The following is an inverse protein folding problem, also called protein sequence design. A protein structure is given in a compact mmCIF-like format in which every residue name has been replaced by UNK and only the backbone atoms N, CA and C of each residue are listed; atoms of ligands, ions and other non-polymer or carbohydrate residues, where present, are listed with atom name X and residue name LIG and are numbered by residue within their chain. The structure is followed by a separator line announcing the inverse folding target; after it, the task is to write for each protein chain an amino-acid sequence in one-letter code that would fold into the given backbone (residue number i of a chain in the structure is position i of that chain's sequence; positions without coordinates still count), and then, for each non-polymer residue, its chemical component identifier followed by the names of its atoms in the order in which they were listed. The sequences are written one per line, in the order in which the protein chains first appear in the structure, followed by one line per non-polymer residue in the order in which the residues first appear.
data_IF_007127913291
#
_entry.id   IF_007127913291
#
_cell.length_a   1.000
_cell.length_b   1.000
_cell.length_c   1.000
_cell.angle_alpha   90.00
_cell.angle_beta   90.00
_cell.angle_gamma   90.00
#
_symmetry.space_group_name_H-M   'P 1'
#
loop_
_entity.id
_entity.type
_entity.pdbx_description
1 polymer ?
#
# COMPACT_ATOMS: atom_id res chain seq x y z
N UNK A 1 -14.38 -3.39 -12.82
CA UNK A 1 -14.23 -4.06 -11.23
C UNK A 1 -13.52 -5.80 -11.95
N UNK A 2 -12.28 -5.88 -11.98
CA UNK A 2 -11.58 -7.28 -12.10
C UNK A 2 -12.61 -7.94 -11.20
N UNK A 3 -12.84 -9.26 -11.71
CA UNK A 3 -13.81 -10.04 -10.32
C UNK A 3 -13.13 -11.08 -9.71
N UNK A 4 -13.54 -11.51 -8.58
CA UNK A 4 -13.22 -12.83 -8.26
C UNK A 4 -13.39 -14.04 -9.28
N UNK A 5 -13.99 -14.18 -10.35
CA UNK A 5 -13.99 -15.26 -11.40
C UNK A 5 -12.73 -15.19 -12.28
N UNK A 6 -12.29 -14.15 -12.35
CA UNK A 6 -10.65 -14.30 -12.92
C UNK A 6 -9.87 -14.47 -11.85
N UNK A 7 -9.55 -14.84 -10.51
CA UNK A 7 -9.43 -15.12 -9.90
C UNK A 7 -7.78 -17.08 -9.85
N UNK A 8 -9.75 -17.88 -10.64
CA UNK A 8 -9.27 -18.90 -10.82
C UNK A 8 -8.51 -19.29 -11.90
N UNK A 9 -9.06 -18.21 -12.93
CA UNK A 9 -8.40 -18.40 -14.05
C UNK A 9 -6.25 -17.62 -14.16
N UNK A 10 -6.27 -17.27 -12.78
CA UNK A 10 -5.24 -17.00 -12.68
C UNK A 10 -4.83 -17.77 -11.57
N UNK A 11 -5.02 -19.07 -11.33
CA UNK A 11 -4.54 -19.71 -10.26
C UNK A 11 -4.74 -19.87 -9.11
N UNK A 12 -5.22 -18.05 -8.60
CA UNK A 12 -5.55 -17.81 -7.22
C UNK A 12 -6.81 -18.38 -6.47
N UNK A 13 -6.46 -19.01 -5.38
CA UNK A 13 -7.41 -19.18 -4.14
C UNK A 13 -8.05 -18.10 -3.56
N UNK A 14 -9.31 -18.12 -3.81
CA UNK A 14 -10.47 -17.16 -2.98
C UNK A 14 -10.12 -16.80 -1.85
N UNK A 15 -10.39 -15.43 -1.82
CA UNK A 15 -10.18 -15.24 -0.54
C UNK A 15 -8.89 -15.27 0.57
N UNK A 16 -8.24 -15.13 -0.21
CA UNK A 16 -6.38 -15.16 0.12
C UNK A 16 -5.45 -14.09 0.10
N UNK A 17 -4.15 -14.24 0.19
CA UNK A 17 -3.70 -13.33 0.34
C UNK A 17 -2.21 -14.21 -0.63
N UNK A 18 -1.26 -13.83 -1.00
CA UNK A 18 -0.19 -14.63 -1.38
C UNK A 18 0.71 -13.17 -2.29
N UNK A 19 2.22 -13.55 -1.76
CA UNK A 19 3.00 -12.76 -2.99
C UNK A 19 2.95 -13.20 -4.18
N UNK A 20 3.17 -12.96 -5.44
CA UNK A 20 3.93 -12.91 -6.90
C UNK A 20 5.16 -14.17 -6.42
N UNK A 21 5.01 -14.93 -7.32
CA UNK A 21 6.05 -15.77 -7.85
C UNK A 21 6.93 -15.52 -8.79
N UNK A 22 6.23 -14.57 -9.60
CA UNK A 22 7.23 -14.11 -10.74
C UNK A 22 6.95 -14.75 -11.75
N UNK A 23 5.49 -15.93 -12.04
CA UNK A 23 4.91 -16.65 -13.30
C UNK A 23 4.35 -15.28 -14.50
N UNK A 24 4.67 -16.17 -15.39
CA UNK A 24 3.91 -15.77 -16.54
C UNK A 24 2.34 -15.48 -16.51
N UNK A 25 1.69 -16.14 -15.35
CA UNK A 25 0.08 -15.93 -15.26
C UNK A 25 0.25 -14.53 -14.28
N UNK A 26 1.07 -14.58 -13.00
CA UNK A 26 1.09 -13.76 -12.40
C UNK A 26 1.29 -12.25 -13.10
N UNK A 27 2.60 -12.20 -13.95
CA UNK A 27 2.83 -10.81 -15.02
C UNK A 27 1.52 -10.70 -15.89
N UNK A 28 1.01 -11.63 -16.49
CA UNK A 28 -0.06 -10.94 -17.05
C UNK A 28 -1.30 -10.66 -16.72
N UNK A 29 -1.64 -11.20 -15.08
CA UNK A 29 -2.80 -10.57 -14.00
C UNK A 29 -1.79 -8.99 -13.98
N UNK A 30 -1.11 -8.82 -13.22
CA UNK A 30 -0.71 -7.61 -13.11
C UNK A 30 -0.89 -6.36 -14.67
N UNK A 31 -0.49 -6.94 -15.76
CA UNK A 31 -0.81 -6.32 -17.00
C UNK A 31 -2.05 -5.80 -17.49
N UNK A 32 -2.87 -7.13 -17.21
CA UNK A 32 -3.78 -6.66 -17.46
C UNK A 32 -4.91 -5.61 -16.36
N UNK A 33 -4.33 -5.57 -15.40
CA UNK A 33 -4.90 -4.58 -14.31
C UNK A 33 -4.15 -3.64 -14.32
N UNK A 34 -3.11 -3.19 -15.02
CA UNK A 34 -2.74 -2.05 -15.44
C UNK A 34 -3.31 -1.20 -16.84
N UNK A 35 -3.57 -2.26 -17.72
CA UNK A 35 -3.67 -1.92 -19.23
C UNK A 35 -4.53 -2.05 -20.20
N UNK A 36 -6.08 -2.53 -19.84
CA UNK A 36 -6.69 -2.73 -20.73
C UNK A 36 -8.13 -1.86 -20.92
N UNK A 37 -8.06 -1.15 -20.66
CA UNK A 37 -9.16 -0.23 -20.62
C UNK A 37 -10.65 -1.20 -20.23
N UNK A 38 -10.57 -2.34 -20.48
CA UNK A 38 -11.93 -2.99 -20.19
C UNK A 38 -12.33 -3.45 -19.10
N UNK A 39 -11.43 -3.47 -17.97
CA UNK A 39 -11.49 -3.09 -16.87
C UNK A 39 -11.65 -2.02 -16.08
N UNK A 40 -12.59 -1.37 -15.18
CA UNK A 40 -12.76 -0.43 -14.18
C UNK A 40 -11.74 -0.64 -12.89
N UNK A 41 -10.31 -0.23 -13.18
CA UNK A 41 -9.35 -0.14 -11.62
C UNK A 41 -9.35 0.49 -11.36
N UNK A 42 -9.09 1.16 -10.32
CA UNK A 42 -9.26 1.68 -8.69
C UNK A 42 -7.60 1.62 -8.81
N UNK A 43 -6.89 2.58 -8.88
CA UNK A 43 -5.67 2.67 -8.11
C UNK A 43 -5.56 3.50 -6.76
N UNK A 44 -5.18 3.04 -5.76
CA UNK A 44 -4.82 3.59 -4.31
C UNK A 44 -3.92 3.47 -3.96
N UNK A 45 -3.53 3.99 -2.60
CA UNK A 45 -2.37 3.82 -1.80
C UNK A 45 -2.61 2.78 -1.06
N UNK A 46 -1.79 1.62 -0.79
CA UNK A 46 -2.06 0.39 -0.35
C UNK A 46 -0.75 0.18 0.79
N UNK A 47 -0.65 -1.15 1.22
CA UNK A 47 0.57 -1.55 1.63
C UNK A 47 -0.25 -1.51 3.67
N UNK A 48 -0.56 -2.71 4.31
CA UNK A 48 -0.61 -3.04 5.78
C UNK A 48 -0.42 -2.01 6.46
N UNK A 49 1.00 -1.71 7.40
CA UNK A 49 1.25 -0.65 7.48
C UNK A 49 1.37 0.66 7.61
N UNK A 50 1.14 0.91 6.41
CA UNK A 50 0.44 2.44 5.47
C UNK A 50 -0.86 2.58 5.80
N UNK A 51 -1.67 1.92 5.20
CA UNK A 51 -3.22 1.51 6.17
C UNK A 51 -3.14 1.70 7.83
N UNK A 52 -2.34 0.91 8.28
CA UNK A 52 -3.45 1.05 9.56
C UNK A 52 -2.45 2.37 10.17
N UNK A 53 -1.33 2.83 9.86
CA UNK A 53 -0.86 4.29 10.38
C UNK A 53 -1.98 5.31 9.60
N UNK A 54 -2.19 5.64 8.65
CA UNK A 54 -3.41 6.87 8.01
C UNK A 54 -4.35 6.25 9.17
N UNK A 55 -5.20 4.85 9.36
CA UNK A 55 -6.17 5.14 10.19
C UNK A 55 -5.88 5.50 11.61
N UNK A 56 -5.01 5.12 12.32
CA UNK A 56 -4.08 5.88 13.46
C UNK A 56 -4.25 7.44 13.56
N UNK A 57 -3.48 7.93 12.09
CA UNK A 57 -3.52 9.69 12.49
C UNK A 57 -4.85 9.97 12.33
N UNK A 58 -5.84 9.47 11.79
CA UNK A 58 -7.33 10.18 11.43
C UNK A 58 -7.82 9.39 12.59
N UNK A 59 -7.52 8.62 13.73
CA UNK A 59 -7.71 8.53 15.17
C UNK A 59 -7.76 9.72 15.88
N UNK A 60 -6.27 10.01 15.81
CA UNK A 60 -5.77 11.07 16.98
C UNK A 60 -6.15 12.32 16.21
N UNK A 61 -6.29 13.10 15.00
CA UNK A 61 -7.13 13.99 14.32
C UNK A 61 -8.28 14.48 14.45
N UNK A 62 -9.47 12.92 14.86
CA UNK A 62 -10.63 13.18 15.51
C UNK A 62 -10.94 13.28 16.91
N UNK A 63 -9.49 13.11 17.54
CA UNK A 63 -9.44 12.85 18.86
C UNK A 63 -9.60 14.16 19.72
N UNK A 64 -8.69 15.30 18.90
CA UNK A 64 -8.33 16.60 18.86
C UNK A 64 -9.27 17.79 18.82
N UNK A 65 -10.33 16.97 17.98
CA UNK A 65 -11.51 17.74 17.43
C UNK A 65 -12.66 17.58 18.27
N UNK A 66 -12.65 16.32 18.87
CA UNK A 66 -14.21 15.92 19.51
C UNK A 66 -14.16 16.08 21.38
N UNK A 67 -15.02 16.93 21.95
CA UNK A 67 -14.91 17.20 22.96
C UNK A 67 -15.00 16.26 24.04
N UNK A 68 -15.68 15.33 23.44
CA UNK A 68 -16.19 14.22 24.43
C UNK A 68 -14.78 13.13 24.61
N UNK A 69 -14.16 12.98 23.72
CA UNK A 69 -12.82 12.44 23.56
C UNK A 69 -11.41 13.24 24.17
N UNK A 70 -11.42 14.21 24.67
CA UNK A 70 -10.31 15.37 24.90
C UNK A 70 -9.49 15.01 26.14
N UNK A 71 -9.68 13.52 26.89
CA UNK A 71 -9.23 13.54 28.28
C UNK A 71 -7.53 12.68 27.86
N UNK A 72 -7.15 12.93 26.41
CA UNK A 72 -5.98 12.68 26.03
C UNK A 72 -5.36 13.18 24.39
N UNK A 73 -4.69 14.11 25.31
CA UNK A 73 -4.47 14.39 23.72
C UNK A 73 -3.10 13.92 23.14
N UNK A 74 -3.02 13.90 21.41
CA UNK A 74 -2.28 13.56 20.56
C UNK A 74 -1.94 14.78 20.11
N UNK A 75 -2.44 16.04 20.43
CA UNK A 75 -1.39 17.17 19.90
C UNK A 75 -0.35 17.04 19.33
N UNK A 76 0.24 17.46 18.39
CA UNK A 76 1.46 17.00 17.63
C UNK A 76 2.04 15.71 17.76
N UNK A 77 1.48 14.93 18.02
CA UNK A 77 1.53 13.46 18.02
C UNK A 77 2.03 13.26 16.34
N UNK A 78 3.38 13.48 16.17
CA UNK A 78 4.07 13.04 14.63
C UNK A 78 3.67 11.68 14.75
N UNK A 79 3.10 10.82 12.97
CA UNK A 79 3.03 9.73 12.99
C UNK A 79 3.98 9.29 11.60
N UNK A 80 4.71 8.04 11.67
CA UNK A 80 5.75 8.39 10.21
C UNK A 80 5.65 7.03 9.97
N UNK A 81 5.90 6.18 8.42
CA UNK A 81 6.03 5.37 7.63
C UNK A 81 7.38 5.28 7.18
N UNK A 82 8.20 4.05 7.28
CA UNK A 82 9.63 3.99 6.67
C UNK A 82 9.42 2.96 6.14
N UNK A 83 10.29 3.08 4.47
CA UNK A 83 9.95 1.97 4.24
C UNK A 83 11.13 1.89 2.53
N UNK A 84 10.67 1.29 1.88
CA UNK A 84 11.40 1.39 0.48
C UNK A 84 10.35 1.67 -0.85
N UNK A 85 10.78 2.34 -1.83
CA UNK A 85 10.40 2.72 -3.14
C UNK A 85 10.99 2.93 -3.95
N UNK A 86 10.46 2.64 -5.91
CA UNK A 86 11.13 2.31 -6.49
C UNK A 86 11.13 4.57 -6.92
N UNK A 87 12.10 4.63 -8.06
CA UNK A 87 11.65 5.92 -8.64
C UNK A 87 10.96 5.94 -10.10
N UNK A 88 9.24 6.04 -9.30
CA UNK A 88 8.61 5.95 -10.08
C UNK A 88 6.94 6.40 -9.66
N UNK A 89 6.05 6.26 -10.55
CA UNK A 89 5.24 7.59 -10.84
C UNK A 89 4.10 6.94 -9.20
N UNK A 90 4.11 5.90 -8.71
CA UNK A 90 3.45 5.01 -8.04
C UNK A 90 4.05 5.52 -6.61
N UNK A 91 5.29 5.91 -6.77
CA UNK A 91 5.86 6.61 -5.24
C UNK A 91 5.21 7.96 -4.81
N UNK A 92 5.05 8.17 -5.89
CA UNK A 92 4.84 9.76 -5.51
C UNK A 92 2.96 9.77 -5.46
N UNK A 93 2.70 8.92 -5.58
CA UNK A 93 1.33 8.45 -5.47
C UNK A 93 0.37 7.75 -3.95
N UNK A 94 1.97 7.39 -3.64
CA UNK A 94 2.10 6.61 -1.85
C UNK A 94 2.39 7.94 -1.30
N UNK A 95 3.29 9.02 -1.65
CA UNK A 95 3.84 9.98 -0.75
C UNK A 95 2.91 11.01 -0.84
N UNK A 96 2.00 11.13 -1.77
CA UNK A 96 0.78 11.99 -1.75
C UNK A 96 -0.38 11.49 -0.72
N UNK A 97 -0.88 10.26 -0.92
CA UNK A 97 -1.93 10.14 0.11
C UNK A 97 -1.38 9.48 1.63
N UNK A 98 0.09 9.76 1.57
CA UNK A 98 -0.05 9.74 3.02
C UNK A 98 0.07 11.11 3.76
N UNK A 99 0.84 12.26 2.76
CA UNK A 99 0.94 13.69 3.15
C UNK A 99 -0.65 14.37 3.34
N UNK A 100 -1.87 13.89 2.50
CA UNK A 100 -3.26 14.03 2.69
C UNK A 100 -4.06 13.43 3.92
N UNK A 101 -2.94 11.90 4.34
CA UNK A 101 -3.82 11.53 5.35
C UNK A 101 -2.96 12.06 6.55
N UNK A 102 -1.87 13.47 6.61
CA UNK A 102 -1.11 13.63 7.82
C UNK A 102 -0.24 12.61 8.24
N UNK A 103 0.27 11.89 7.59
CA UNK A 103 1.41 10.64 7.20
C UNK A 103 2.47 11.02 6.86
N UNK A 104 3.46 11.33 7.42
CA UNK A 104 5.32 11.46 7.18
C UNK A 104 5.48 10.17 6.90
N UNK A 105 6.42 10.11 5.98
CA UNK A 105 6.84 9.12 4.80
C UNK A 105 8.22 9.52 5.03
N UNK A 106 9.06 7.98 5.01
CA UNK A 106 10.48 8.10 4.90
C UNK A 106 10.58 7.11 3.81
N UNK A 107 11.00 7.91 2.52
CA UNK A 107 11.07 6.14 2.07
C UNK A 107 12.63 6.35 1.17
N UNK A 108 13.10 5.36 1.35
CA UNK A 108 14.14 4.93 0.29
C UNK A 108 13.99 4.62 -1.13
N UNK A 109 14.63 5.83 -1.81
CA UNK A 109 14.51 5.56 -3.00
C UNK A 109 15.32 4.80 -3.50
N UNK A 110 14.97 3.37 -4.51
CA UNK A 110 16.26 2.50 -5.30
C UNK A 110 15.99 2.79 -6.71
N UNK A 111 16.95 3.70 -7.61
CA UNK A 111 16.55 4.09 -8.75
C UNK A 111 16.96 2.73 -9.62
N UNK A 112 15.87 2.80 -10.52
CA UNK A 112 15.75 1.75 -11.63
C UNK A 112 14.79 0.45 -10.55
N UNK A 113 14.71 0.82 -9.91
CA UNK A 113 13.34 -0.35 -9.02
C UNK A 113 12.31 0.03 -8.99
N UNK A 114 11.86 -0.62 -9.25
CA UNK A 114 9.86 -0.55 -8.96
C UNK A 114 9.25 -0.62 -8.01
N UNK A 115 8.38 0.31 -7.49
CA UNK A 115 6.93 0.52 -6.15
C UNK A 115 6.69 -0.60 -5.89
N UNK A 116 6.13 -1.36 -5.09
CA UNK A 116 5.53 -2.67 -4.96
C UNK A 116 3.77 -2.02 -5.58
N UNK A 117 3.50 -3.10 -5.79
CA UNK A 117 1.73 -3.36 -6.25
C UNK A 117 0.89 -4.31 -5.57
N UNK A 118 -0.32 -4.57 -5.10
CA UNK A 118 -1.09 -5.37 -4.80
C UNK A 118 -2.22 -5.16 -5.54
N UNK A 119 -2.71 -6.22 -6.70
CA UNK A 119 -3.55 -6.53 -6.62
C UNK A 119 -4.71 -6.70 -5.98
N UNK A 120 -6.22 -6.68 -6.14
CA UNK A 120 -7.23 -6.70 -5.16
C UNK A 120 -8.67 -7.05 -6.01
N UNK A 121 -8.77 -8.36 -6.36
CA UNK A 121 -9.44 -9.11 -7.02
C UNK A 121 -11.16 -8.96 -5.96
N UNK A 122 -11.97 -7.88 -6.23
CA UNK A 122 -13.14 -7.65 -5.75
C UNK A 122 -14.02 -8.71 -6.22
N UNK A 123 -15.32 -9.53 -5.58
CA UNK A 123 -16.39 -10.28 -6.04
C UNK A 123 -17.22 -10.08 -4.94
N UNK A 124 -18.66 -9.75 -4.74
CA UNK A 124 -19.47 -9.65 -3.75
C UNK A 124 -18.67 -8.95 -2.21
N UNK A 125 -18.30 -9.63 -1.63
CA UNK A 125 -17.73 -9.48 0.32
C UNK A 125 -16.72 -10.34 0.39
N UNK A 126 -16.15 -10.56 -1.00
CA UNK A 126 -14.36 -11.42 -0.88
C UNK A 126 -13.70 -10.48 -1.42
N UNK A 127 -11.95 -10.65 -0.78
CA UNK A 127 -11.11 -10.21 -1.71
C UNK A 127 -9.94 -11.26 -1.88
N UNK A 128 -9.72 -11.50 -3.04
CA UNK A 128 -8.45 -12.02 -3.25
C UNK A 128 -7.13 -11.12 -3.45
N UNK A 129 -6.21 -11.40 -2.97
CA UNK A 129 -4.95 -10.68 -3.28
C UNK A 129 -3.57 -10.74 -3.67
N UNK A 130 -3.11 -10.55 -4.85
CA UNK A 130 -1.96 -10.81 -4.93
C UNK A 130 -0.72 -9.68 -4.91
N UNK A 131 0.37 -9.58 -4.24
CA UNK A 131 1.33 -8.99 -3.92
C UNK A 131 2.66 -9.35 -4.93
N UNK A 132 2.97 -7.85 -5.73
CA UNK A 132 4.73 -7.34 -6.08
C UNK A 132 5.02 -6.94 -5.01
N UNK A 133 6.15 -6.80 -4.45
CA UNK A 133 6.76 -6.39 -3.19
C UNK A 133 7.70 -5.01 -3.70
N UNK A 134 8.24 -5.04 -5.67
CA UNK A 134 9.15 -4.41 -5.76
C UNK A 134 10.42 -3.70 -5.03
N UNK A 135 10.49 -2.97 -4.93
CA UNK A 135 11.62 -2.87 -3.96
C UNK A 135 11.44 -2.65 -2.48
N UNK A 136 10.18 -3.10 -2.24
CA UNK A 136 10.17 -3.06 -0.39
C UNK A 136 10.51 -4.05 0.36
N UNK A 137 11.54 -5.46 -0.24
CA UNK A 137 11.95 -6.19 0.45
C UNK A 137 13.53 -5.70 0.81
N UNK A 138 14.31 -4.73 -0.03
CA UNK A 138 15.70 -4.17 -0.09
C UNK A 138 15.59 -3.31 1.22
N UNK A 139 14.34 -2.99 1.89
CA UNK A 139 14.74 -1.75 2.86
C UNK A 139 15.76 -2.13 3.60
N UNK A 140 16.64 -1.37 3.64
CA UNK A 140 18.36 -1.37 4.68
C UNK A 140 17.92 -0.54 5.94
N UNK A 141 17.79 -0.80 7.12
CA UNK A 141 17.75 -0.36 8.65
C UNK A 141 18.78 0.22 9.13
N UNK A 142 19.11 1.42 9.04
CA UNK A 142 20.68 1.59 9.98
C UNK A 142 20.56 3.32 10.62
N UNK A 143 21.61 3.24 10.92
CA UNK A 143 22.14 4.89 11.83
C UNK A 143 22.40 5.48 10.37
N UNK A 144 22.69 5.07 9.59
CA UNK A 144 23.12 5.81 8.16
C UNK A 144 21.97 6.06 7.56
N UNK A 145 20.54 6.55 8.18
CA UNK A 145 19.76 6.59 7.93
C UNK A 145 19.36 7.94 8.89
N UNK A 146 19.17 7.54 9.87
CA UNK A 146 18.91 8.50 11.00
C UNK A 146 17.98 7.58 11.76
N UNK A 147 17.77 6.46 11.74
CA UNK A 147 16.40 5.62 12.43
C UNK A 147 17.76 4.98 13.37
N UNK A 148 16.88 4.98 14.93
CA UNK A 148 18.14 4.59 15.85
C UNK A 148 17.84 2.92 15.84
N UNK A 149 18.95 2.02 16.07
CA UNK A 149 18.17 0.79 16.16
C UNK A 149 18.32 0.16 17.77
#
# INVERSE_FOLDING_TARGET
VATVDDANGFGLKVNTQRLTDGSDEDKKLFARMLGDGELTVHRIAGGQAMNSLRGVKWWFDRHETDPEYNDVSFANTSVRIVGSVGDDEYANVLREACAEAGLETDFEVFPGGRTGKCCALLKDKKRTMITDLGVAPDFRAGPDRGIPT
#
